data_IF_558300241675
#
_entry.id   IF_558300241675
#
_cell.length_a   1.000
_cell.length_b   1.000
_cell.length_c   1.000
_cell.angle_alpha   90.00
_cell.angle_beta   90.00
_cell.angle_gamma   90.00
#
_symmetry.space_group_name_H-M   'P 1'
#
loop_
_entity.id
_entity.type
_entity.pdbx_description
1 polymer ?
#
# COMPACT_ATOMS: atom_id res chain seq x y z
N UNK A 1 23.97 1.87 -14.75
CA UNK A 1 23.72 2.85 -13.73
C UNK A 1 24.55 2.74 -12.15
N UNK A 2 24.75 3.55 -11.68
CA UNK A 2 25.49 3.21 -10.59
C UNK A 2 25.33 2.35 -9.26
N UNK A 3 24.09 1.79 -9.30
CA UNK A 3 23.66 1.17 -8.33
C UNK A 3 23.56 -0.73 -8.65
N UNK A 4 24.12 -0.86 -9.09
CA UNK A 4 24.37 -2.04 -9.37
C UNK A 4 25.57 -2.69 -9.68
N UNK A 5 26.65 -2.10 -10.26
CA UNK A 5 28.09 -2.02 -10.49
C UNK A 5 28.91 -1.26 -10.74
N UNK A 6 29.71 -1.47 -11.41
CA UNK A 6 31.15 -0.19 -11.58
C UNK A 6 30.66 1.39 -11.08
N UNK A 7 30.12 1.24 -10.36
CA UNK A 7 29.76 2.95 -9.41
C UNK A 7 30.88 3.72 -9.32
N UNK A 8 32.03 3.45 -9.35
CA UNK A 8 33.09 4.89 -9.53
C UNK A 8 32.65 5.19 -11.18
N UNK A 9 33.01 4.47 -11.73
CA UNK A 9 33.37 4.70 -13.50
C UNK A 9 31.82 5.39 -13.45
N UNK A 10 30.70 4.62 -13.64
CA UNK A 10 29.24 5.14 -13.80
C UNK A 10 29.00 6.49 -13.02
N UNK A 11 29.46 7.02 -12.26
CA UNK A 11 29.69 8.29 -11.45
C UNK A 11 30.43 8.89 -12.45
N UNK A 12 31.93 8.84 -12.59
CA UNK A 12 32.63 10.12 -12.86
C UNK A 12 32.49 10.09 -14.20
N UNK A 13 31.67 8.94 -15.45
CA UNK A 13 31.16 9.34 -16.88
C UNK A 13 30.31 10.45 -16.66
N UNK A 14 29.19 10.07 -15.53
CA UNK A 14 28.08 10.97 -15.89
C UNK A 14 27.87 12.39 -14.95
N UNK A 15 29.42 12.59 -14.48
CA UNK A 15 29.58 14.08 -13.36
C UNK A 15 30.67 14.73 -14.88
N UNK A 16 31.45 14.09 -15.45
CA UNK A 16 32.38 15.05 -16.60
C UNK A 16 31.19 14.83 -17.53
N UNK A 17 30.20 14.36 -18.45
CA UNK A 17 29.18 14.22 -19.12
C UNK A 17 28.17 15.73 -18.72
N UNK A 18 27.98 15.87 -17.24
CA UNK A 18 27.08 16.71 -17.07
C UNK A 18 25.38 16.19 -17.15
N UNK A 19 25.36 14.49 -16.95
CA UNK A 19 24.39 13.80 -17.00
C UNK A 19 23.38 14.25 -15.53
N UNK A 20 22.04 14.86 -16.45
CA UNK A 20 20.74 14.92 -15.56
C UNK A 20 20.35 13.40 -15.58
N UNK A 21 19.77 13.20 -14.38
CA UNK A 21 18.36 12.22 -14.03
C UNK A 21 17.13 12.96 -13.69
N UNK A 22 16.39 12.22 -15.05
CA UNK A 22 14.93 12.73 -14.58
C UNK A 22 14.24 11.56 -13.92
N UNK A 23 14.69 10.59 -12.70
CA UNK A 23 14.17 9.86 -12.22
C UNK A 23 12.36 9.30 -12.60
N UNK A 24 12.89 8.85 -14.11
CA UNK A 24 11.51 8.24 -14.72
C UNK A 24 11.61 6.74 -14.59
N UNK A 25 12.36 6.21 -14.13
CA UNK A 25 12.88 4.64 -13.62
C UNK A 25 12.16 4.28 -12.55
N UNK A 26 12.07 2.78 -11.99
CA UNK A 26 11.47 2.64 -10.77
C UNK A 26 13.05 2.30 -9.75
N UNK A 27 14.08 2.16 -9.92
CA UNK A 27 15.21 2.26 -9.33
C UNK A 27 15.66 3.46 -8.93
N UNK A 28 15.51 4.32 -10.29
CA UNK A 28 15.83 5.80 -9.48
C UNK A 28 14.51 6.23 -8.23
N UNK A 29 13.51 6.11 -8.63
CA UNK A 29 12.46 6.49 -7.74
C UNK A 29 12.27 5.70 -6.01
N UNK A 30 12.67 4.22 -6.59
CA UNK A 30 13.03 3.55 -5.18
C UNK A 30 14.38 4.09 -4.50
N UNK A 31 15.40 4.60 -5.07
CA UNK A 31 16.66 5.22 -4.07
C UNK A 31 16.40 6.78 -3.77
N UNK A 32 15.58 7.40 -4.06
CA UNK A 32 14.40 8.81 -4.02
C UNK A 32 13.90 8.78 -2.94
N UNK A 33 12.96 7.35 -2.84
CA UNK A 33 12.08 7.58 -1.91
C UNK A 33 10.91 8.25 -2.54
N UNK A 34 10.75 7.99 -3.37
CA UNK A 34 9.52 8.38 -4.48
C UNK A 34 8.39 7.26 -4.73
N UNK A 35 6.94 7.64 -4.82
CA UNK A 35 6.42 6.72 -5.23
C UNK A 35 6.72 5.96 -6.49
N UNK A 36 6.58 5.12 -6.95
CA UNK A 36 7.17 4.16 -8.01
C UNK A 36 6.68 4.35 -9.12
N UNK A 37 6.80 4.02 -10.69
CA UNK A 37 6.16 4.35 -11.86
C UNK A 37 5.36 3.09 -11.91
N UNK A 38 4.50 2.02 -10.83
CA UNK A 38 4.25 0.89 -11.06
C UNK A 38 3.37 1.09 -10.20
N UNK A 39 1.92 -0.05 -10.32
CA UNK A 39 0.83 -0.32 -9.21
C UNK A 39 0.44 0.49 -8.75
N UNK A 40 0.73 0.94 -7.45
CA UNK A 40 -0.35 1.93 -6.94
C UNK A 40 0.06 3.35 -6.82
N UNK A 41 1.63 3.07 -7.47
CA UNK A 41 2.37 4.43 -7.91
C UNK A 41 1.84 5.28 -9.26
N UNK A 42 1.33 4.80 -9.91
CA UNK A 42 0.83 5.23 -10.95
C UNK A 42 -0.50 6.33 -10.55
N UNK A 43 -0.30 7.50 -11.73
CA UNK A 43 -1.99 8.69 -10.96
C UNK A 43 -2.95 7.54 -11.09
N UNK A 44 -3.58 6.67 -12.08
CA UNK A 44 -5.28 6.52 -12.17
C UNK A 44 -4.97 5.49 -10.69
N UNK A 45 -4.07 5.54 -10.40
CA UNK A 45 -4.64 4.60 -9.02
C UNK A 45 -4.49 5.28 -7.72
N UNK A 46 -3.85 6.37 -7.73
CA UNK A 46 -3.76 7.43 -6.66
C UNK A 46 -4.61 8.19 -6.37
N UNK A 47 -5.84 8.49 -7.61
CA UNK A 47 -7.39 9.13 -7.16
C UNK A 47 -8.09 7.93 -6.82
N UNK A 48 -8.13 6.94 -6.12
CA UNK A 48 -9.43 6.10 -6.40
C UNK A 48 -9.69 6.83 -4.60
N UNK A 49 -11.29 6.87 -4.93
CA UNK A 49 -12.18 7.40 -4.05
C UNK A 49 -12.25 6.15 -3.51
N UNK A 50 -12.01 5.85 -1.83
CA UNK A 50 -12.59 4.17 -1.26
C UNK A 50 -13.51 4.09 -0.70
N UNK A 51 -14.78 3.95 -1.45
CA UNK A 51 -16.38 3.70 -0.87
C UNK A 51 -15.56 2.67 0.36
N UNK A 52 -16.21 3.09 1.23
CA UNK A 52 -15.87 2.55 2.33
C UNK A 52 -17.14 1.30 2.83
N UNK A 53 -17.73 -0.09 2.07
CA UNK A 53 -18.47 -1.22 2.23
C UNK A 53 -18.24 -1.70 3.49
N UNK A 54 -17.60 -1.20 4.21
CA UNK A 54 -17.10 -2.11 5.77
C UNK A 54 -17.69 -0.70 6.54
N UNK A 55 -18.47 -0.88 7.53
CA UNK A 55 -18.08 0.21 8.18
C UNK A 55 -17.17 0.84 9.18
N UNK A 56 -16.57 1.72 8.82
CA UNK A 56 -15.21 1.90 10.28
C UNK A 56 -15.75 2.60 10.94
N UNK A 57 -16.08 1.63 12.28
CA UNK A 57 -16.86 2.15 13.09
C UNK A 57 -16.57 0.33 14.08
N UNK A 58 -15.97 -0.28 14.13
CA UNK A 58 -16.06 -0.93 15.26
C UNK A 58 -14.82 -0.52 15.67
N UNK A 59 -15.06 0.90 16.97
CA UNK A 59 -14.07 0.82 17.99
C UNK A 59 -14.41 -0.43 18.86
N UNK A 60 -12.97 -0.96 19.11
CA UNK A 60 -13.21 -1.75 20.35
C UNK A 60 -13.66 -1.38 21.15
N UNK A 61 -14.79 -0.71 21.78
CA UNK A 61 -15.30 -0.18 22.93
C UNK A 61 -14.66 -1.05 24.04
N UNK A 62 -14.08 -0.43 24.65
CA UNK A 62 -13.14 -0.87 25.82
C UNK A 62 -13.80 -1.51 27.24
N UNK A 63 -14.87 -1.62 26.69
CA UNK A 63 -16.38 -2.38 27.97
C UNK A 63 -16.82 -3.94 27.72
N UNK A 64 -15.69 -4.38 26.49
CA UNK A 64 -16.05 -5.79 26.41
C UNK A 64 -16.04 -6.48 27.70
N UNK A 65 -16.64 -6.76 28.53
CA UNK A 65 -16.83 -7.87 29.86
C UNK A 65 -16.73 -9.24 29.26
N UNK A 66 -15.41 -10.29 28.97
CA UNK A 66 -15.32 -11.02 28.40
C UNK A 66 -16.47 -12.17 29.17
N UNK A 67 -17.11 -12.11 29.78
CA UNK A 67 -18.21 -13.42 30.51
C UNK A 67 -19.42 -13.70 29.49
N UNK A 68 -20.12 -12.45 28.72
CA UNK A 68 -21.54 -12.83 28.40
C UNK A 68 -21.67 -13.33 27.11
N UNK A 69 -21.53 -14.64 26.72
CA UNK A 69 -21.28 -15.14 25.26
C UNK A 69 -23.29 -14.63 25.21
N UNK A 70 -23.53 -13.85 24.19
CA UNK A 70 -24.65 -13.48 23.65
C UNK A 70 -25.23 -14.48 22.59
N UNK A 71 -25.83 -15.36 23.16
CA UNK A 71 -26.25 -16.63 21.84
C UNK A 71 -27.90 -15.21 21.13
N UNK A 72 -27.77 -14.96 19.72
CA UNK A 72 -28.67 -14.13 19.33
C UNK A 72 -29.83 -15.20 19.10
N UNK A 73 -31.23 -15.01 19.55
CA UNK A 73 -32.46 -15.72 19.74
C UNK A 73 -33.08 -16.02 18.10
N UNK A 74 -32.56 -15.17 17.34
CA UNK A 74 -32.96 -15.70 15.69
C UNK A 74 -31.71 -15.94 15.38
N UNK A 75 -32.62 -17.04 14.05
CA UNK A 75 -31.17 -17.74 13.22
C UNK A 75 -30.68 -16.61 12.15
N UNK A 76 -29.59 -16.70 11.90
CA UNK A 76 -29.02 -15.13 11.25
C UNK A 76 -29.44 -15.84 9.59
N UNK A 77 -29.84 -15.23 8.69
CA UNK A 77 -30.41 -15.53 7.59
C UNK A 77 -28.74 -15.69 6.43
N UNK A 78 -29.27 -16.56 5.89
CA UNK A 78 -28.39 -17.40 4.99
C UNK A 78 -27.25 -16.60 4.11
N UNK A 79 -27.31 -15.48 4.18
CA UNK A 79 -26.31 -14.09 3.03
C UNK A 79 -25.56 -13.94 4.27
N UNK A 80 -25.24 -13.49 5.46
CA UNK A 80 -24.82 -13.56 6.67
C UNK A 80 -23.26 -14.31 6.77
N UNK A 81 -23.34 -15.29 5.99
CA UNK A 81 -21.94 -16.70 6.67
C UNK A 81 -20.95 -16.12 6.04
N UNK A 82 -20.93 -15.38 5.24
CA UNK A 82 -19.10 -15.22 4.47
C UNK A 82 -18.51 -14.21 4.72
N UNK A 83 -18.75 -13.79 5.91
CA UNK A 83 -17.51 -12.86 6.65
C UNK A 83 -16.36 -13.60 7.89
N UNK A 84 -16.65 -15.18 7.59
CA UNK A 84 -15.19 -15.44 8.45
C UNK A 84 -14.41 -16.44 7.92
N UNK A 85 -14.56 -16.60 6.47
CA UNK A 85 -13.86 -17.32 5.88
C UNK A 85 -13.35 -16.57 3.94
N UNK A 86 -12.63 -15.28 3.78
CA UNK A 86 -12.28 -15.21 2.76
C UNK A 86 -10.93 -14.17 3.24
#
# INVERSE_FOLDING_TARGET
AASFQETTKVLTESAIRGKEDQLLGLKENVIIGKLIPAGTGIDAYQEVEIEDTAPRGVTLDSDFEPDEIHIPDEPLEENQTVYIAK
#
